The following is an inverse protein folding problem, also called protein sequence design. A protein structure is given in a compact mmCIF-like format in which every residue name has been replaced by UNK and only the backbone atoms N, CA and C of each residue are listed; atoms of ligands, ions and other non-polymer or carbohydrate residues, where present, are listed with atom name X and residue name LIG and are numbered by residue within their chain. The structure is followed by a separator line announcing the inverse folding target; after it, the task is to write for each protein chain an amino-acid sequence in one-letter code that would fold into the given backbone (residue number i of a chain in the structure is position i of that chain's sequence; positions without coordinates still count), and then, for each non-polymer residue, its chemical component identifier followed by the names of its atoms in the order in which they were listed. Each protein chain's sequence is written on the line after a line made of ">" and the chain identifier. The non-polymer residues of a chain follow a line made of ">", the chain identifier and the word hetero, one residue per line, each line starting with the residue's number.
data_IF_723625881053
#
_entry.id   IF_723625881053
#
_cell.length_a   1.000
_cell.length_b   1.000
_cell.length_c   1.000
_cell.angle_alpha   90.00
_cell.angle_beta   90.00
_cell.angle_gamma   90.00
#
_symmetry.space_group_name_H-M   'P 1'
#
loop_
_entity.id
_entity.type
_entity.pdbx_description
1 polymer ?
#
# COMPACT_ATOMS: atom_id res chain seq x y z
N UNK A 1 -20.41 -6.10 1.79
CA UNK A 1 -18.97 -7.14 2.17
C UNK A 1 -17.97 -6.90 1.30
N UNK A 2 -17.50 -6.96 0.28
CA UNK A 2 -16.21 -6.85 -0.37
C UNK A 2 -15.28 -5.38 0.51
N UNK A 3 -16.10 -4.56 0.58
CA UNK A 3 -15.22 -3.66 1.24
C UNK A 3 -14.98 -3.65 2.97
N UNK A 4 -16.16 -4.08 3.19
CA UNK A 4 -16.25 -4.55 4.75
C UNK A 4 -14.73 -5.76 5.40
N UNK A 5 -14.41 -6.58 4.13
CA UNK A 5 -12.85 -7.29 4.20
C UNK A 5 -11.96 -6.29 4.57
N UNK A 6 -11.96 -5.11 3.48
CA UNK A 6 -10.43 -4.67 3.35
C UNK A 6 -10.43 -3.59 4.33
N UNK A 7 -11.85 -2.78 5.00
CA UNK A 7 -11.63 -1.98 6.09
C UNK A 7 -11.37 -3.00 7.30
N UNK A 8 -11.08 -4.07 7.50
CA UNK A 8 -10.91 -5.15 8.43
C UNK A 8 -9.45 -4.91 8.58
N UNK A 9 -8.42 -4.78 7.46
CA UNK A 9 -7.06 -5.33 7.54
C UNK A 9 -6.47 -4.06 8.40
N UNK A 10 -7.41 -2.63 8.71
CA UNK A 10 -6.47 -1.96 9.16
C UNK A 10 -7.46 -1.78 10.54
N UNK A 11 -6.43 -1.22 11.54
CA UNK A 11 -6.73 -1.35 13.45
C UNK A 11 -7.53 -0.48 13.37
N UNK A 12 -8.20 0.11 14.54
CA UNK A 12 -8.71 1.16 15.26
C UNK A 12 -7.27 2.08 14.78
N UNK A 13 -7.59 3.67 14.30
CA UNK A 13 -6.46 4.33 14.08
C UNK A 13 -5.98 4.36 13.05
N UNK A 14 -6.17 3.05 12.08
CA UNK A 14 -5.88 3.14 10.61
C UNK A 14 -4.47 2.92 10.46
N UNK A 15 -3.60 2.31 11.47
CA UNK A 15 -2.39 2.19 11.02
C UNK A 15 -1.67 3.18 11.50
N UNK A 16 -2.22 4.40 12.06
CA UNK A 16 -1.15 5.84 12.56
C UNK A 16 -0.79 5.22 14.30
N UNK A 17 0.03 5.50 14.74
CA UNK A 17 0.57 5.97 15.99
C UNK A 17 0.73 7.14 16.60
N UNK A 18 1.04 7.76 18.16
CA UNK A 18 0.75 8.83 18.47
C UNK A 18 2.51 8.55 19.34
N UNK A 19 3.39 9.84 18.82
CA UNK A 19 4.92 9.19 19.06
C UNK A 19 5.07 11.18 20.13
N UNK A 20 5.20 10.95 21.44
CA UNK A 20 5.65 12.05 21.83
C UNK A 20 6.97 12.72 21.67
N UNK A 21 7.37 13.48 21.78
CA UNK A 21 8.62 14.07 21.32
C UNK A 21 9.70 13.71 20.15
N UNK A 22 8.93 12.78 19.09
CA UNK A 22 9.53 11.99 18.47
C UNK A 22 10.92 12.57 17.19
N UNK A 23 11.80 14.00 17.99
CA UNK A 23 13.15 14.09 17.28
C UNK A 23 13.70 13.32 18.26
N UNK A 24 14.19 12.56 19.33
CA UNK A 24 14.39 11.85 20.06
C UNK A 24 14.79 10.43 19.20
N UNK A 25 14.14 10.39 17.98
CA UNK A 25 14.01 8.89 17.25
C UNK A 25 14.17 8.74 15.63
N UNK A 26 15.36 10.12 15.67
CA UNK A 26 15.80 9.95 13.98
C UNK A 26 14.74 10.08 12.92
N UNK A 27 13.24 10.37 13.55
CA UNK A 27 12.17 10.72 12.60
C UNK A 27 12.13 11.81 11.78
N UNK A 28 11.45 11.35 10.69
CA UNK A 28 10.98 12.55 9.87
C UNK A 28 9.66 13.21 10.27
N UNK A 29 9.42 14.36 10.30
CA UNK A 29 8.40 15.13 10.87
C UNK A 29 7.04 14.75 10.99
N UNK A 30 6.55 13.84 12.00
CA UNK A 30 5.01 13.60 12.01
C UNK A 30 3.85 14.48 11.87
N UNK A 31 2.79 14.17 11.55
CA UNK A 31 1.45 14.98 11.72
C UNK A 31 1.46 15.63 12.71
N UNK A 32 0.93 16.65 13.11
CA UNK A 32 0.85 17.28 14.51
C UNK A 32 -0.69 16.56 15.17
N UNK A 33 -0.58 16.65 16.22
CA UNK A 33 -2.06 16.37 16.90
C UNK A 33 -2.64 17.67 17.77
N UNK A 34 -1.13 18.30 18.69
CA UNK A 34 -1.98 18.93 19.76
C UNK A 34 -1.11 17.98 20.82
N UNK A 35 -0.63 18.98 22.14
CA UNK A 35 -0.33 17.86 23.31
C UNK A 35 1.19 17.72 23.21
N UNK A 36 2.25 18.16 22.19
CA UNK A 36 3.56 17.44 22.32
C UNK A 36 3.66 16.11 21.52
N UNK A 37 2.31 15.55 21.13
CA UNK A 37 2.29 14.21 20.08
C UNK A 37 2.32 14.63 18.90
N UNK A 38 3.36 13.79 17.93
CA UNK A 38 3.06 13.40 16.16
C UNK A 38 2.55 12.90 16.03
N UNK A 39 1.54 12.13 14.53
CA UNK A 39 1.09 10.89 14.57
C UNK A 39 2.01 10.23 13.02
N UNK A 40 2.48 9.50 13.34
CA UNK A 40 2.97 8.43 12.14
C UNK A 40 2.39 7.63 11.87
N UNK A 41 2.21 7.31 10.14
CA UNK A 41 1.54 5.81 9.83
C UNK A 41 2.70 4.44 9.86
N UNK A 42 2.22 3.54 10.36
CA UNK A 42 3.04 2.58 10.00
C UNK A 42 3.22 1.89 8.31
N UNK A 43 4.21 1.49 8.05
CA UNK A 43 4.61 1.59 6.89
C UNK A 43 3.60 0.50 5.62
N UNK A 44 3.29 -0.37 6.82
CA UNK A 44 2.74 -1.71 6.08
C UNK A 44 1.32 -1.43 6.15
N UNK A 45 0.47 -0.44 6.55
CA UNK A 45 -0.90 -0.32 6.88
C UNK A 45 -1.18 0.72 5.87
N UNK A 46 0.33 1.77 5.79
CA UNK A 46 0.09 2.49 4.29
C UNK A 46 0.00 2.18 3.33
N UNK A 47 0.97 1.13 2.84
CA UNK A 47 0.60 0.05 1.83
C UNK A 47 -0.37 -0.59 0.92
N UNK A 48 -0.91 -0.76 2.11
CA UNK A 48 -2.08 -1.94 2.35
C UNK A 48 -3.41 -0.78 2.06
N UNK A 49 -3.18 0.70 3.02
CA UNK A 49 -4.25 1.76 1.91
C UNK A 49 -4.31 2.13 0.77
N UNK A 50 -2.97 2.48 0.36
CA UNK A 50 -2.80 2.56 -1.10
C UNK A 50 -3.26 1.48 -2.34
N UNK A 51 -2.63 0.32 -1.61
CA UNK A 51 -3.35 -0.56 -2.57
C UNK A 51 -4.96 -1.14 -2.61
N UNK A 52 -5.49 -0.77 -1.52
CA UNK A 52 -7.04 -0.61 -1.82
C UNK A 52 -7.75 0.62 -2.40
N UNK A 53 -6.74 2.04 -2.17
CA UNK A 53 -6.95 2.60 -3.34
C UNK A 53 -7.09 2.50 -4.56
N UNK A 54 -6.06 1.90 -5.38
CA UNK A 54 -5.64 1.37 -6.17
C UNK A 54 -6.87 0.14 -6.95
N UNK A 55 -7.09 -0.29 -5.69
CA UNK A 55 -8.22 -1.55 -6.50
C UNK A 55 -9.80 -0.58 -6.61
N UNK A 56 -10.08 0.04 -5.74
CA UNK A 56 -11.45 0.78 -5.78
C UNK A 56 -11.50 1.53 -6.83
N UNK A 57 -10.28 2.39 -7.30
CA UNK A 57 -10.11 3.32 -8.74
C UNK A 57 -10.30 2.10 -9.95
N UNK A 58 -9.74 1.18 -9.70
CA UNK A 58 -9.42 0.34 -10.73
C UNK A 58 -11.28 -0.07 -11.21
N UNK A 59 -11.97 -0.34 -10.55
CA UNK A 59 -13.38 -1.21 -10.20
C UNK A 59 -14.51 -0.25 -10.81
N UNK A 60 -14.28 1.48 -9.99
CA UNK A 60 -14.99 2.44 -10.91
C UNK A 60 -14.62 2.50 -12.19
N UNK A 61 -13.49 2.50 -12.63
CA UNK A 61 -13.48 2.49 -13.73
C UNK A 61 -13.89 1.66 -14.79
N UNK A 62 -13.92 0.42 -14.72
CA UNK A 62 -14.28 -0.64 -15.37
C UNK A 62 -15.96 -0.45 -15.50
N UNK A 63 -16.55 -0.26 -13.84
CA UNK A 63 -18.07 0.35 -13.63
C UNK A 63 -18.49 0.95 -14.55
N UNK A 64 -18.08 2.29 -14.73
CA UNK A 64 -18.09 3.43 -15.38
C UNK A 64 -17.83 3.22 -17.02
N UNK A 65 -17.12 2.61 -17.06
CA UNK A 65 -16.43 1.92 -18.82
C UNK A 65 -17.96 1.13 -19.19
N UNK A 66 -18.46 -0.06 -18.28
CA UNK A 66 -19.81 -0.74 -18.85
C UNK A 66 -21.14 0.19 -19.36
N UNK A 67 -21.20 0.86 -17.85
CA UNK A 67 -22.06 1.78 -18.18
C UNK A 67 -22.60 3.10 -19.52
N UNK A 68 -21.30 3.00 -20.21
CA UNK A 68 -20.81 3.91 -21.14
C UNK A 68 -20.89 3.75 -22.62
N UNK A 69 -21.26 1.89 -22.54
CA UNK A 69 -20.70 1.12 -23.89
C UNK A 69 -21.93 0.04 -23.79
N UNK A 70 -23.13 0.50 -25.15
CA UNK A 70 -24.05 0.02 -25.14
C UNK A 70 -24.16 -1.93 -26.06
N UNK A 71 -22.82 -1.95 -26.49
CA UNK A 71 -22.45 -3.07 -27.05
C UNK A 71 -21.96 -3.68 -26.03
N UNK A 72 -22.14 -4.86 -25.88
CA UNK A 72 -21.27 -5.71 -24.95
C UNK A 72 -20.11 -6.15 -24.96
N UNK A 73 -19.38 -5.92 -24.55
CA UNK A 73 -18.47 -5.48 -24.13
C UNK A 73 -18.33 -6.99 -23.31
N UNK A 74 -17.85 -8.14 -23.93
CA UNK A 74 -17.86 -9.74 -23.37
C UNK A 74 -16.57 -9.10 -22.80
N UNK A 75 -16.63 -9.16 -21.57
CA UNK A 75 -15.35 -8.53 -20.57
C UNK A 75 -14.71 -10.38 -19.79
N UNK A 76 -15.74 -11.41 -20.31
CA UNK A 76 -15.23 -12.71 -19.53
C UNK A 76 -14.24 -13.20 -20.86
N UNK A 77 -14.22 -12.55 -21.88
CA UNK A 77 -12.80 -12.93 -22.60
C UNK A 77 -11.52 -11.74 -22.02
N UNK A 78 -11.94 -10.83 -21.69
CA UNK A 78 -10.51 -10.37 -20.57
C UNK A 78 -10.05 -10.89 -20.00
N UNK A 79 -9.02 -12.07 -20.17
CA UNK A 79 -8.29 -12.81 -18.77
C UNK A 79 -8.11 -11.89 -17.80
N UNK A 80 -7.51 -10.93 -18.26
CA UNK A 80 -7.40 -9.73 -17.18
C UNK A 80 -8.24 -9.53 -15.74
N UNK A 81 -10.05 -9.72 -15.85
CA UNK A 81 -10.98 -9.71 -15.27
C UNK A 81 -10.75 -10.49 -14.06
N UNK A 82 -10.48 -12.03 -14.53
CA UNK A 82 -10.03 -12.48 -13.29
C UNK A 82 -8.75 -12.38 -12.35
N UNK A 83 -7.68 -12.08 -13.23
CA UNK A 83 -6.45 -11.75 -13.23
C UNK A 83 -6.39 -11.11 -11.55
N UNK A 84 -7.15 -9.76 -12.17
CA UNK A 84 -7.29 -8.34 -11.24
C UNK A 84 -7.47 -8.67 -9.53
N UNK A 85 -8.39 -9.43 -9.41
CA UNK A 85 -8.88 -9.49 -7.66
C UNK A 85 -7.77 -10.54 -7.16
N UNK A 86 -7.53 -11.42 -7.89
CA UNK A 86 -6.29 -12.31 -7.74
C UNK A 86 -4.61 -11.89 -7.37
N UNK A 87 -4.14 -11.29 -8.43
CA UNK A 87 -3.13 -10.02 -8.02
C UNK A 87 -3.03 -9.14 -7.17
N UNK A 88 -4.64 -8.15 -7.13
CA UNK A 88 -4.68 -7.54 -6.01
C UNK A 88 -4.68 -8.31 -4.48
N UNK A 89 -4.95 -9.76 -4.28
CA UNK A 89 -5.02 -10.32 -2.92
C UNK A 89 -3.53 -10.62 -2.71
N UNK A 90 -2.78 -11.29 -4.04
CA UNK A 90 -1.52 -11.73 -3.53
C UNK A 90 -0.73 -10.92 -3.44
N UNK A 91 -0.54 -9.17 -3.81
CA UNK A 91 0.16 -8.15 -3.42
C UNK A 91 0.01 -8.13 -2.04
N UNK A 92 -1.02 -7.76 -1.73
CA UNK A 92 -1.76 -7.61 -0.23
C UNK A 92 -1.47 -8.58 0.74
N UNK A 93 -1.47 -10.08 0.41
CA UNK A 93 -0.48 -10.89 1.32
C UNK A 93 0.97 -10.78 1.20
N UNK A 94 1.65 -10.24 0.29
CA UNK A 94 3.04 -9.21 0.03
C UNK A 94 3.77 -8.98 0.94
N UNK A 95 2.56 -7.74 1.05
CA UNK A 95 2.58 -6.33 1.72
C UNK A 95 2.75 -6.75 3.91
N UNK A 96 1.51 -7.72 3.80
CA UNK A 96 1.53 -8.41 5.37
C UNK A 96 3.11 -9.09 5.64
N UNK A 97 3.20 -9.87 4.69
CA UNK A 97 4.22 -10.45 5.07
C UNK A 97 5.76 -9.92 5.30
N UNK A 98 5.36 -9.00 4.32
CA UNK A 98 6.52 -8.26 4.60
C UNK A 98 6.51 -7.57 5.59
N UNK A 99 6.20 -6.80 6.26
CA UNK A 99 5.97 -6.64 7.54
C UNK A 99 6.31 -5.79 8.25
N UNK A 100 6.58 -4.65 6.73
CA UNK A 100 7.04 -3.03 7.04
C UNK A 100 6.51 -2.46 7.66
N UNK A 101 7.64 -2.12 9.20
CA UNK A 101 7.17 -1.53 10.26
C UNK A 101 7.95 -0.33 10.34
N UNK A 102 8.62 0.81 9.29
CA UNK A 102 8.76 1.65 9.05
C UNK A 102 7.82 2.35 9.39
N UNK A 103 7.93 3.57 10.37
CA UNK A 103 7.12 5.02 10.52
C UNK A 103 7.33 6.10 9.57
N UNK A 104 6.71 6.52 9.10
CA UNK A 104 6.33 7.31 8.03
C UNK A 104 5.85 8.67 8.22
N UNK A 105 6.37 9.67 8.25
CA UNK A 105 5.83 11.13 8.78
C UNK A 105 5.34 11.34 7.77
N UNK A 106 5.69 13.10 7.95
CA UNK A 106 4.41 14.02 7.09
C UNK A 106 5.20 14.51 6.45
N UNK A 107 4.82 15.23 4.86
CA UNK A 107 5.51 16.27 4.56
C UNK A 107 4.55 17.36 4.02
N UNK A 108 4.70 18.35 3.69
CA UNK A 108 4.28 19.38 3.47
C UNK A 108 3.98 19.39 1.42
N UNK A 109 3.21 19.20 0.99
CA UNK A 109 2.84 19.26 -0.02
C UNK A 109 1.76 19.74 -0.59
N UNK A 110 1.48 20.73 -1.75
CA UNK A 110 0.36 21.10 -2.53
C UNK A 110 -0.73 21.54 -1.46
N UNK A 111 -0.11 22.63 -0.41
CA UNK A 111 -1.05 22.92 0.56
C UNK A 111 -1.72 22.12 1.77
N UNK A 112 -0.88 21.05 1.82
CA UNK A 112 -1.76 20.32 2.45
C UNK A 112 -0.39 19.44 3.33
N UNK A 113 -0.48 18.88 4.39
CA UNK A 113 0.57 17.76 5.30
C UNK A 113 -0.19 16.52 4.79
N UNK A 114 0.61 15.76 4.28
CA UNK A 114 0.49 14.72 3.95
C UNK A 114 1.57 13.41 4.17
N UNK A 115 0.93 12.48 4.90
CA UNK A 115 1.95 10.86 4.57
C UNK A 115 1.91 10.69 3.53
N UNK A 116 3.51 11.05 3.33
CA UNK A 116 3.67 11.12 1.22
C UNK A 116 4.22 9.47 0.98
N UNK A 117 4.89 8.51 2.41
CA UNK A 117 5.70 7.84 2.52
C UNK A 117 6.82 7.23 1.72
N UNK A 118 7.67 8.63 1.00
CA UNK A 118 8.64 8.61 0.55
C UNK A 118 9.64 9.52 1.83
N UNK A 119 11.01 9.14 1.29
CA UNK A 119 11.65 9.64 2.22
C UNK A 119 12.02 9.53 3.72
N UNK A 120 11.26 7.90 3.90
CA UNK A 120 11.44 7.47 5.64
C UNK A 120 12.34 6.08 5.12
N UNK A 121 13.41 5.89 6.07
CA UNK A 121 14.21 5.02 6.22
C UNK A 121 13.91 3.30 5.92
N UNK A 122 13.74 2.71 4.97
CA UNK A 122 13.35 0.91 5.24
C UNK A 122 14.08 0.09 5.22
N UNK A 123 14.00 -1.11 5.89
CA UNK A 123 15.05 -1.65 6.26
C UNK A 123 14.60 -3.10 5.24
N UNK A 124 15.07 -2.65 3.77
CA UNK A 124 14.79 -3.74 2.91
C UNK A 124 15.53 -5.00 2.78
N UNK A 125 14.95 -6.20 2.10
CA UNK A 125 15.68 -7.25 1.64
C UNK A 125 16.72 -6.70 0.61
N UNK A 126 17.75 -7.56 0.38
CA UNK A 126 18.52 -7.10 -0.68
C UNK A 126 18.32 -7.82 -1.91
N UNK A 127 17.63 -6.13 -2.58
CA UNK A 127 16.95 -6.75 -4.40
C UNK A 127 18.31 -7.20 -5.20
N UNK A 128 19.31 -7.11 -4.65
CA UNK A 128 20.15 -7.23 -6.06
C UNK A 128 20.69 -8.87 -6.03
N UNK A 129 20.94 -9.45 -4.26
CA UNK A 129 21.50 -10.77 -4.12
C UNK A 129 19.83 -11.71 -4.41
N UNK A 130 18.65 -10.93 -4.20
CA UNK A 130 17.34 -12.39 -5.00
C UNK A 130 17.46 -11.95 -6.65
N UNK A 131 17.87 -10.96 -7.15
CA UNK A 131 17.84 -10.34 -9.01
C UNK A 131 19.23 -11.87 -9.02
N UNK A 132 20.61 -11.81 -8.43
CA UNK A 132 21.32 -12.39 -8.93
C UNK A 132 21.46 -13.74 -8.46
N UNK A 133 20.72 -14.29 -7.65
CA UNK A 133 20.76 -15.43 -7.18
C UNK A 133 19.49 -15.87 -8.47
N UNK A 134 18.39 -15.48 -8.91
CA UNK A 134 17.65 -15.91 -9.95
C UNK A 134 17.92 -15.84 -11.24
N UNK A 135 18.49 -14.34 -11.42
CA UNK A 135 19.67 -14.88 -12.90
C UNK A 135 20.76 -16.03 -12.87
N UNK A 136 20.94 -16.19 -11.97
CA UNK A 136 22.21 -17.46 -11.86
C UNK A 136 21.21 -18.61 -12.11
N UNK A 137 20.07 -19.08 -11.54
CA UNK A 137 19.50 -19.99 -11.44
C UNK A 137 18.40 -20.46 -12.10
N UNK A 138 17.72 -19.72 -13.23
CA UNK A 138 16.47 -20.01 -13.83
C UNK A 138 16.58 -20.91 -14.80
N UNK A 139 17.64 -21.95 -15.31
CA UNK A 139 17.64 -23.19 -15.74
C UNK A 139 17.62 -24.06 -14.82
N UNK A 140 18.28 -23.70 -13.45
CA UNK A 140 18.71 -25.00 -12.56
C UNK A 140 17.68 -25.31 -12.04
N UNK A 141 17.29 -26.52 -11.68
CA UNK A 141 16.08 -27.56 -11.36
C UNK A 141 17.15 -28.27 -9.69
N UNK A 142 16.23 -27.35 -8.87
CA UNK A 142 16.67 -28.33 -7.46
C UNK A 142 15.65 -29.37 -6.69
#
# INVERSE_FOLDING_TARGET
>A
MLNETWDALLPPGRGFVLIRDYQKYELTPGLPTGDGYSRFSISMFHQLHCLDYVRKTIYEIILKVQEGRREEIDISELDQVDHLPHCIDYIRQGIMCAGDTTMEGAVYDRHRTVVFGMGNPHLCRDFRAIYEFTKDNFETVF
#
